data_IF_263183300775
#
_entry.id   IF_263183300775
#
_cell.length_a   1.000
_cell.length_b   1.000
_cell.length_c   1.000
_cell.angle_alpha   90.00
_cell.angle_beta   90.00
_cell.angle_gamma   90.00
#
_symmetry.space_group_name_H-M   'P 1'
#
loop_
_entity.id
_entity.type
_entity.pdbx_description
1 polymer ?
#
# COMPACT_ATOMS: atom_id res chain seq x y z
N UNK A 1 -6.94 -6.97 -13.20
CA UNK A 1 -5.66 -7.51 -13.46
C UNK A 1 -4.49 -6.38 -12.72
N UNK A 2 -3.53 -6.33 -11.93
CA UNK A 2 -2.96 -5.42 -11.67
C UNK A 2 -1.97 -4.74 -12.79
N UNK A 3 -1.77 -3.53 -12.66
CA UNK A 3 -1.02 -2.76 -13.47
C UNK A 3 0.24 -2.19 -12.73
N UNK A 4 0.77 -2.20 -13.70
CA UNK A 4 2.52 -1.99 -13.56
C UNK A 4 3.10 -0.30 -13.93
N UNK A 5 2.83 0.78 -13.68
CA UNK A 5 2.79 2.03 -14.47
C UNK A 5 4.88 2.07 -14.43
N UNK A 6 5.13 1.89 -15.78
CA UNK A 6 6.60 2.09 -16.39
C UNK A 6 6.25 3.56 -16.61
N UNK A 7 7.08 4.13 -16.50
CA UNK A 7 7.78 5.52 -17.63
C UNK A 7 8.75 5.71 -17.62
N UNK A 8 9.16 6.41 -18.58
CA UNK A 8 10.34 7.24 -19.04
C UNK A 8 10.45 8.38 -18.56
N UNK A 9 11.71 8.56 -18.03
CA UNK A 9 12.27 9.58 -17.35
C UNK A 9 13.28 10.51 -18.45
N UNK A 10 12.66 11.92 -18.28
CA UNK A 10 12.65 12.79 -19.44
C UNK A 10 14.53 12.99 -19.08
N UNK A 11 15.61 13.19 -19.90
CA UNK A 11 16.94 13.12 -20.04
C UNK A 11 17.87 12.24 -19.24
N UNK A 12 16.78 10.96 -19.02
CA UNK A 12 17.69 9.54 -18.73
C UNK A 12 17.28 8.53 -19.88
N UNK A 13 17.80 7.27 -19.36
CA UNK A 13 17.55 6.57 -20.33
C UNK A 13 16.83 5.29 -19.36
N UNK A 14 16.51 6.05 -18.09
CA UNK A 14 16.15 4.94 -17.42
C UNK A 14 14.30 4.89 -17.34
N UNK A 15 13.67 3.84 -17.15
CA UNK A 15 12.39 3.50 -16.55
C UNK A 15 12.39 3.56 -15.05
N UNK A 16 11.37 4.14 -14.79
CA UNK A 16 10.36 4.55 -13.18
C UNK A 16 9.42 4.01 -13.50
N UNK A 17 9.06 2.78 -12.26
CA UNK A 17 7.89 1.47 -12.47
C UNK A 17 7.29 2.70 -11.37
N UNK A 18 6.28 3.02 -11.51
CA UNK A 18 5.22 3.91 -10.24
C UNK A 18 3.91 3.04 -9.93
N UNK A 19 3.72 2.96 -8.52
CA UNK A 19 2.32 2.59 -8.08
C UNK A 19 1.23 3.07 -8.36
N UNK A 20 -0.02 2.26 -8.42
CA UNK A 20 -1.29 2.56 -8.54
C UNK A 20 -2.17 2.93 -7.16
N UNK A 21 -3.28 3.26 -7.16
CA UNK A 21 -3.97 3.39 -5.79
C UNK A 21 -4.45 2.38 -5.93
N UNK A 22 -4.98 1.47 -5.09
CA UNK A 22 -5.40 0.24 -5.02
C UNK A 22 -4.60 -0.94 -4.90
N UNK A 23 -3.21 -0.82 -5.58
CA UNK A 23 -2.69 -2.04 -5.82
C UNK A 23 -1.86 -2.80 -4.01
N UNK A 24 -1.53 -3.72 -4.33
CA UNK A 24 -0.75 -3.99 -3.07
C UNK A 24 0.22 -4.72 -3.35
N UNK A 25 1.50 -4.51 -2.76
CA UNK A 25 2.79 -4.06 -3.39
C UNK A 25 3.97 -4.69 -1.98
N UNK A 26 5.01 -5.53 -2.01
CA UNK A 26 5.90 -6.18 -0.61
C UNK A 26 6.26 -4.97 -0.82
N UNK A 27 6.79 -4.13 0.25
CA UNK A 27 7.58 -2.67 0.74
C UNK A 27 8.41 -3.50 1.56
N UNK A 28 9.60 -2.98 1.94
CA UNK A 28 11.28 -2.53 2.73
C UNK A 28 10.66 -1.31 3.77
N UNK A 29 9.95 -2.07 5.42
CA UNK A 29 10.30 -1.08 6.20
C UNK A 29 10.51 -0.95 7.05
N UNK A 30 12.01 -1.54 7.02
CA UNK A 30 13.43 -0.81 7.35
C UNK A 30 14.20 -0.23 7.31
N UNK A 31 14.46 0.69 8.01
CA UNK A 31 14.69 0.70 9.61
C UNK A 31 12.90 0.89 9.92
N UNK A 32 12.79 0.55 11.12
CA UNK A 32 11.40 0.80 12.25
C UNK A 32 12.03 1.02 13.34
N UNK A 33 11.00 1.93 13.84
CA UNK A 33 10.94 2.45 15.45
C UNK A 33 9.81 1.99 16.56
N UNK A 34 9.77 1.32 17.57
CA UNK A 34 8.53 0.56 17.97
C UNK A 34 8.04 -0.27 17.81
N UNK A 35 6.63 0.13 17.60
CA UNK A 35 5.75 -1.04 17.45
C UNK A 35 5.56 -0.75 16.02
N UNK A 36 6.41 -0.37 15.06
CA UNK A 36 6.10 -0.06 13.77
C UNK A 36 6.49 -1.57 12.75
N UNK A 37 5.51 -1.47 11.75
CA UNK A 37 5.74 -2.99 11.17
C UNK A 37 6.98 -3.04 10.36
N UNK A 38 7.68 -3.57 10.82
CA UNK A 38 9.32 -4.01 10.02
C UNK A 38 9.39 -4.92 8.80
N UNK A 39 11.12 -5.19 8.15
CA UNK A 39 11.11 -5.95 7.30
C UNK A 39 10.04 -5.81 5.98
N UNK A 40 10.07 -7.20 5.07
CA UNK A 40 9.35 -6.94 3.84
C UNK A 40 8.09 -7.45 3.98
N UNK A 41 7.32 -6.38 3.95
CA UNK A 41 5.60 -6.43 4.14
C UNK A 41 4.79 -6.05 3.08
N UNK A 42 3.60 -6.98 3.02
CA UNK A 42 2.55 -6.03 1.99
C UNK A 42 2.10 -5.20 2.64
N UNK A 43 1.79 -4.23 1.49
CA UNK A 43 1.09 -2.84 2.13
C UNK A 43 0.38 -2.71 0.42
N UNK A 44 -1.34 -2.39 1.12
CA UNK A 44 -1.75 -1.33 -0.11
C UNK A 44 -1.55 0.08 -0.12
N UNK A 45 -1.98 0.20 -1.59
CA UNK A 45 -1.44 2.07 -2.47
C UNK A 45 -2.69 2.50 -1.76
N UNK A 46 -2.84 3.70 -1.06
CA UNK A 46 -3.90 4.04 -1.13
C UNK A 46 -3.95 5.89 -1.53
N UNK A 47 -2.70 6.14 -1.48
CA UNK A 47 -2.76 7.49 -1.81
C UNK A 47 -3.32 7.89 -3.68
N UNK A 48 -3.46 9.22 -3.86
CA UNK A 48 -4.14 9.03 -5.13
C UNK A 48 -3.06 9.16 -6.45
N UNK A 49 -3.19 8.83 -7.53
CA UNK A 49 -2.40 8.36 -8.76
C UNK A 49 -1.60 9.66 -9.28
N UNK A 50 -2.32 11.08 -8.65
CA UNK A 50 -0.94 12.22 -9.05
C UNK A 50 -0.33 12.16 -7.94
N UNK A 51 -0.14 11.60 -7.00
CA UNK A 51 0.78 11.14 -5.89
C UNK A 51 1.89 10.52 -6.66
N UNK A 52 1.16 9.19 -6.74
CA UNK A 52 2.03 7.65 -7.26
C UNK A 52 2.54 8.09 -8.19
N UNK A 53 2.11 9.05 -9.46
CA UNK A 53 2.74 8.93 -10.78
C UNK A 53 3.99 10.22 -10.86
N UNK A 54 4.00 11.01 -10.03
CA UNK A 54 4.32 12.67 -9.90
C UNK A 54 6.25 12.31 -10.11
N UNK A 55 6.91 12.92 -9.64
CA UNK A 55 8.26 13.28 -9.36
C UNK A 55 8.56 12.52 -8.17
N UNK A 56 7.72 13.29 -7.00
CA UNK A 56 8.18 13.15 -6.01
C UNK A 56 8.86 11.73 -5.49
N UNK A 57 8.75 10.87 -6.21
CA UNK A 57 9.08 9.21 -5.96
C UNK A 57 8.43 8.96 -3.87
N UNK A 58 7.31 9.58 -3.42
CA UNK A 58 6.36 9.05 -2.63
C UNK A 58 5.06 8.38 -2.68
N UNK A 59 5.04 7.35 -2.06
CA UNK A 59 3.56 6.92 -2.14
C UNK A 59 3.07 6.81 -0.78
N UNK A 60 1.88 7.13 -0.43
CA UNK A 60 0.77 6.45 0.92
C UNK A 60 0.67 5.35 0.70
N UNK A 61 0.97 4.24 1.97
CA UNK A 61 0.80 3.50 1.95
C UNK A 61 0.36 2.43 3.31
N UNK A 62 -0.20 1.65 3.60
CA UNK A 62 -1.16 1.06 4.41
C UNK A 62 -0.06 -0.43 5.08
N UNK A 63 0.44 -0.66 5.76
CA UNK A 63 0.97 -2.17 6.02
C UNK A 63 -0.23 -3.31 6.14
N UNK A 64 0.26 -4.58 5.75
CA UNK A 64 -1.01 -5.48 5.70
C UNK A 64 -0.25 -6.58 6.79
N UNK A 65 -0.82 -6.97 7.59
CA UNK A 65 -0.34 -8.14 8.61
C UNK A 65 -1.31 -9.61 8.94
N UNK A 66 -1.21 -10.37 8.80
CA UNK A 66 -1.86 -11.64 9.06
C UNK A 66 -2.48 -11.83 10.46
N UNK A 67 -1.78 -11.29 11.41
CA UNK A 67 -2.13 -11.44 12.47
C UNK A 67 -3.50 -10.82 12.94
N UNK A 68 -4.53 -11.87 13.29
CA UNK A 68 -5.86 -10.83 13.65
C UNK A 68 -6.00 -10.59 15.11
N UNK A 69 -6.15 -9.29 15.11
CA UNK A 69 -5.94 -8.35 16.54
C UNK A 69 -7.35 -7.99 17.13
N UNK A 70 -8.47 -8.14 16.64
CA UNK A 70 -9.63 -7.43 16.96
C UNK A 70 -9.69 -5.94 16.56
N UNK A 71 -8.44 -5.09 16.13
CA UNK A 71 -8.73 -3.98 16.13
C UNK A 71 -9.82 -2.86 14.66
N UNK A 72 -10.84 -2.16 15.65
CA UNK A 72 -11.65 -1.47 14.51
C UNK A 72 -11.19 -1.35 13.54
N UNK A 73 -9.70 -0.36 13.35
CA UNK A 73 -9.30 -0.05 12.55
C UNK A 73 -8.96 -1.17 11.34
N UNK A 74 -8.92 -1.88 11.63
CA UNK A 74 -8.52 -2.88 10.46
C UNK A 74 -9.40 -3.74 9.29
N UNK A 75 -9.26 -3.96 8.24
CA UNK A 75 -9.96 -4.03 7.60
C UNK A 75 -9.55 -5.33 6.59
N UNK A 76 -10.43 -6.60 7.14
CA UNK A 76 -9.79 -7.71 6.74
C UNK A 76 -10.25 -8.18 5.33
N UNK A 77 -9.18 -8.86 4.85
CA UNK A 77 -9.21 -9.30 3.15
C UNK A 77 -8.89 -10.18 3.22
N UNK A 78 -9.65 -11.49 2.53
CA UNK A 78 -9.02 -13.22 1.78
C UNK A 78 -8.50 -12.95 0.69
N UNK A 79 -7.82 -14.31 0.95
CA UNK A 79 -7.06 -14.38 -0.40
C UNK A 79 -8.46 -15.57 -1.76
N UNK A 80 -8.07 -15.03 -2.91
CA UNK A 80 -6.95 -14.81 -3.16
C UNK A 80 -7.24 -12.91 -3.87
N UNK A 81 -7.72 -12.16 -2.87
CA UNK A 81 -7.77 -10.51 -2.87
C UNK A 81 -6.68 -10.03 -2.93
N UNK A 82 -6.19 -9.05 -4.14
CA UNK A 82 -4.97 -8.48 -3.89
C UNK A 82 -3.70 -9.23 -3.98
N UNK A 83 -3.97 -10.38 -4.80
CA UNK A 83 -2.71 -11.24 -4.49
C UNK A 83 -2.17 -11.84 -3.41
N UNK A 84 -2.90 -11.94 -2.82
CA UNK A 84 -2.37 -12.21 -1.09
C UNK A 84 -2.93 -13.90 -0.60
N UNK A 85 -2.01 -14.51 -0.13
CA UNK A 85 -2.14 -16.37 -0.30
C UNK A 85 -2.77 -16.66 1.32
N UNK A 86 -2.97 -15.65 2.09
CA UNK A 86 -3.80 -15.92 3.55
C UNK A 86 -4.24 -15.00 4.13
N UNK A 87 -5.06 -15.38 4.86
CA UNK A 87 -6.45 -13.96 5.32
C UNK A 87 -5.38 -13.02 6.33
N UNK A 88 -5.90 -11.63 5.78
CA UNK A 88 -4.82 -10.62 6.55
C UNK A 88 -5.42 -9.52 6.98
N UNK A 89 -4.75 -8.71 7.35
CA UNK A 89 -5.81 -7.13 7.59
C UNK A 89 -4.71 -5.70 7.41
N UNK A 90 -5.87 -5.19 6.80
CA UNK A 90 -4.92 -3.66 6.35
C UNK A 90 -5.15 -3.00 7.77
N UNK A 91 -3.91 -2.36 7.94
CA UNK A 91 -3.68 -1.73 9.50
C UNK A 91 -3.87 -0.35 9.32
N UNK A 92 -5.19 -0.19 9.04
CA UNK A 92 -5.71 1.45 8.57
C UNK A 92 -4.41 2.71 9.61
N UNK A 93 -4.63 2.45 11.09
CA UNK A 93 -4.06 3.35 11.78
C UNK A 93 -2.53 3.48 11.69
N UNK A 94 -1.54 2.54 10.67
CA UNK A 94 -0.60 2.49 10.23
C UNK A 94 0.01 3.79 8.77
N UNK A 95 -1.06 4.16 8.47
CA UNK A 95 -0.90 4.78 7.13
C UNK A 95 0.25 5.63 7.11
N UNK A 96 0.82 5.43 5.94
CA UNK A 96 2.42 6.20 6.34
C UNK A 96 2.77 6.38 4.64
N UNK A 97 3.39 7.65 4.32
CA UNK A 97 4.31 8.15 3.19
C UNK A 97 5.55 7.38 3.27
N UNK A 98 5.83 6.73 2.25
CA UNK A 98 6.83 5.86 1.89
C UNK A 98 7.93 6.49 0.26
N UNK A 99 9.30 6.42 0.28
CA UNK A 99 9.95 6.57 -0.83
C UNK A 99 9.11 5.18 -1.95
N UNK A 100 9.05 5.49 -2.69
CA UNK A 100 8.72 4.28 -3.68
C UNK A 100 10.08 3.34 -4.30
N UNK A 101 11.10 3.65 -3.57
CA UNK A 101 12.15 2.79 -3.85
C UNK A 101 12.11 1.85 -2.68
N UNK A 102 11.04 1.72 -1.62
CA UNK A 102 11.32 0.77 -0.86
C UNK A 102 10.07 -0.43 -1.34
N UNK A 103 9.16 -0.17 -2.65
CA UNK A 103 8.56 -1.02 -2.91
C UNK A 103 8.84 -1.94 -3.84
N UNK A 104 9.09 -3.68 -3.28
CA UNK A 104 9.97 -4.26 -4.08
C UNK A 104 9.06 -5.15 -5.53
N UNK A 105 7.59 -5.58 -5.08
CA UNK A 105 6.91 -6.55 -6.00
C UNK A 105 5.83 -6.01 -5.70
N UNK A 106 4.96 -5.92 -7.29
CA UNK A 106 3.56 -5.81 -6.75
C UNK A 106 2.95 -7.55 -6.60
N UNK A 107 2.03 -7.41 -5.86
CA UNK A 107 1.01 -8.78 -5.56
C UNK A 107 -0.28 -9.26 -6.31
N UNK A 108 -0.95 -7.53 -6.52
CA UNK A 108 -2.33 -7.46 -7.03
C UNK A 108 -2.90 -6.94 -6.67
N UNK A 109 -4.28 -6.35 -6.88
CA UNK A 109 -5.28 -5.37 -6.95
C UNK A 109 -6.24 -5.16 -6.08
N UNK A 110 -6.72 -4.37 -4.81
CA UNK A 110 -7.93 -4.92 -4.43
C UNK A 110 -8.89 -4.29 -5.06
N UNK A 111 -10.18 -4.76 -5.20
CA UNK A 111 -11.91 -4.01 -5.57
C UNK A 111 -11.87 -2.82 -4.49
N UNK A 112 -12.69 -2.19 -5.90
CA UNK A 112 -13.37 -0.54 -4.98
C UNK A 112 -13.89 -0.85 -3.72
N UNK A 113 -14.90 -1.73 -3.55
CA UNK A 113 -15.29 -2.39 -2.45
C UNK A 113 -13.97 -2.43 -1.46
N UNK A 114 -13.29 -2.64 -1.08
CA UNK A 114 -12.17 -2.76 -0.05
C UNK A 114 -11.49 -1.30 0.04
N UNK A 115 -11.07 -0.75 -0.94
CA UNK A 115 -10.89 1.22 -1.08
C UNK A 115 -11.84 1.61 -0.22
N UNK A 116 -13.01 1.54 -0.64
CA UNK A 116 -13.98 2.40 0.15
C UNK A 116 -14.33 2.20 1.59
N UNK A 117 -14.17 0.82 1.77
CA UNK A 117 -14.36 0.68 3.02
C UNK A 117 -12.89 0.92 3.98
N UNK A 118 -11.96 0.76 3.58
CA UNK A 118 -10.51 1.57 3.62
C UNK A 118 -10.71 3.10 4.41
N UNK A 119 -11.24 4.19 3.04
CA UNK A 119 -11.36 5.15 3.02
C UNK A 119 -12.48 5.54 4.59
N UNK A 120 -13.43 4.86 4.70
CA UNK A 120 -14.50 5.39 5.74
C UNK A 120 -13.36 5.25 6.42
N UNK A 121 -12.51 4.09 7.16
CA UNK A 121 -11.48 3.77 8.52
C UNK A 121 -10.83 4.87 8.43
N UNK A 122 -10.09 5.04 7.30
CA UNK A 122 -9.31 6.51 7.45
C UNK A 122 -10.14 7.78 7.38
N UNK A 123 -11.05 8.40 7.31
CA UNK A 123 -11.97 9.52 8.04
C UNK A 123 -12.69 9.17 8.85
N UNK A 124 -12.58 8.19 9.97
CA UNK A 124 -12.55 8.33 11.09
C UNK A 124 -11.65 8.33 12.18
N UNK A 125 -10.42 7.84 11.63
CA UNK A 125 -9.37 8.08 12.21
C UNK A 125 -8.43 9.25 12.20
N UNK A 126 -8.40 10.06 11.22
CA UNK A 126 -8.66 11.36 10.37
C UNK A 126 -9.49 12.52 10.86
N UNK A 127 -10.51 11.83 10.85
CA UNK A 127 -11.10 13.19 11.19
C UNK A 127 -11.88 13.98 10.26
N UNK A 128 -12.05 13.28 9.21
CA UNK A 128 -11.97 13.87 8.22
C UNK A 128 -13.98 13.69 7.62
#
# INVERSE_FOLDING_TARGET
MASILARFLPGTEDWVIKPSRGEIWTANFNPTVGREQSGLRPCLVVSADGLNHSPADITIVIPITSKAKGIASHVQINPPEGGLTMRSFIKCEDIRSISTDRLVKQLGVVPAATLSEVASKLKFLLNL
#
